data_IF_743417184964
#
_entry.id   IF_743417184964
#
_cell.length_a   1.000
_cell.length_b   1.000
_cell.length_c   1.000
_cell.angle_alpha   90.00
_cell.angle_beta   90.00
_cell.angle_gamma   90.00
#
_symmetry.space_group_name_H-M   'P 1'
#
loop_
_entity.id
_entity.type
_entity.pdbx_description
1 polymer ?
#
# COMPACT_ATOMS: atom_id res chain seq x y z
N UNK A 1 0.07 -11.61 1.11
CA UNK A 1 -0.27 -10.87 2.50
C UNK A 1 -1.54 -11.39 2.79
N UNK A 2 -2.85 -11.27 2.14
CA UNK A 2 -3.81 -11.54 2.54
C UNK A 2 -4.11 -13.20 3.40
N UNK A 3 -2.97 -14.09 3.32
CA UNK A 3 -2.84 -14.90 4.09
C UNK A 3 -1.99 -15.08 5.46
N UNK A 4 -1.36 -13.69 5.87
CA UNK A 4 -0.64 -13.83 6.89
C UNK A 4 -1.45 -12.62 7.38
N UNK A 5 -2.50 -11.80 7.14
CA UNK A 5 -3.32 -11.34 8.35
C UNK A 5 -4.56 -12.15 8.67
N UNK A 6 -4.61 -13.42 7.95
CA UNK A 6 -5.38 -14.61 8.48
C UNK A 6 -5.33 -15.27 9.67
N UNK A 7 -3.80 -15.14 9.61
CA UNK A 7 -2.73 -16.08 10.60
C UNK A 7 -2.46 -14.95 11.55
N UNK A 8 -2.16 -13.73 11.48
CA UNK A 8 -2.34 -12.78 12.70
C UNK A 8 -3.01 -12.62 13.67
N UNK A 9 -4.82 -12.98 13.34
CA UNK A 9 -5.37 -12.89 14.46
C UNK A 9 -5.35 -14.08 15.84
N UNK A 10 -4.29 -14.81 15.57
CA UNK A 10 -4.16 -16.29 16.45
C UNK A 10 -3.31 -15.61 17.71
N UNK A 11 -3.27 -14.49 17.91
CA UNK A 11 -2.13 -14.20 18.92
C UNK A 11 -1.05 -14.12 18.77
N UNK A 12 -0.29 -14.69 17.94
CA UNK A 12 1.01 -15.21 17.75
C UNK A 12 1.87 -14.06 16.88
N UNK A 13 1.59 -12.92 16.33
CA UNK A 13 2.27 -12.03 15.45
C UNK A 13 0.93 -10.88 15.40
N UNK A 14 1.99 -9.44 15.65
CA UNK A 14 1.01 -8.38 15.38
C UNK A 14 0.55 -8.16 13.72
N UNK A 15 -0.66 -7.38 13.51
CA UNK A 15 -1.07 -6.83 12.58
C UNK A 15 0.01 -5.94 11.87
N UNK A 16 0.84 -5.29 12.67
CA UNK A 16 1.53 -4.68 12.24
C UNK A 16 3.21 -4.71 12.42
N UNK A 17 4.22 -3.83 11.69
CA UNK A 17 5.26 -3.80 12.44
C UNK A 17 6.13 -3.54 13.86
N UNK A 18 6.43 -4.48 14.71
CA UNK A 18 6.94 -4.54 15.99
C UNK A 18 7.88 -5.00 16.25
N UNK A 19 8.98 -3.97 16.69
CA UNK A 19 10.56 -4.23 16.97
C UNK A 19 10.88 -5.53 18.16
N UNK A 20 9.50 -5.77 18.94
CA UNK A 20 9.90 -6.83 19.68
C UNK A 20 9.31 -8.37 19.79
N UNK A 21 8.82 -8.43 18.16
CA UNK A 21 8.57 -9.61 17.49
C UNK A 21 9.56 -10.02 16.73
N UNK A 22 10.45 -8.71 15.77
CA UNK A 22 11.24 -9.79 15.24
C UNK A 22 12.81 -8.27 14.78
N UNK A 23 14.07 -8.91 14.67
CA UNK A 23 15.07 -7.98 14.78
C UNK A 23 15.14 -7.22 13.43
N UNK A 24 14.33 -8.00 13.05
CA UNK A 24 14.03 -6.99 11.14
C UNK A 24 12.67 -6.12 11.21
N UNK A 25 12.21 -5.60 12.17
CA UNK A 25 11.28 -4.79 12.20
C UNK A 25 11.71 -3.60 12.97
N UNK A 26 12.24 -2.51 12.16
CA UNK A 26 12.54 -1.40 12.70
C UNK A 26 11.75 -0.60 13.58
N UNK A 27 10.58 -0.56 13.11
CA UNK A 27 9.53 0.52 13.33
C UNK A 27 8.31 -0.08 13.97
N UNK A 28 7.72 0.68 14.66
CA UNK A 28 6.24 0.07 15.19
C UNK A 28 5.35 1.42 14.33
N UNK A 29 4.16 0.74 13.27
CA UNK A 29 3.69 1.10 11.82
C UNK A 29 2.76 0.73 11.99
N UNK A 30 1.20 1.74 12.15
CA UNK A 30 0.28 1.68 12.10
C UNK A 30 -0.24 2.65 10.86
N UNK A 31 0.23 3.49 10.23
CA UNK A 31 0.07 4.78 9.57
C UNK A 31 0.58 4.27 8.22
N UNK A 32 -0.51 4.51 7.01
CA UNK A 32 -0.27 4.24 5.75
C UNK A 32 0.98 5.26 5.19
N UNK A 33 1.95 5.11 4.32
CA UNK A 33 2.68 6.22 3.07
C UNK A 33 4.17 6.54 4.18
N UNK A 34 4.15 5.96 5.32
CA UNK A 34 5.57 5.94 5.69
C UNK A 34 6.94 5.81 5.69
N UNK A 35 6.70 4.10 5.11
CA UNK A 35 7.67 3.90 4.95
C UNK A 35 8.85 4.27 3.80
N UNK A 36 8.51 4.89 3.05
CA UNK A 36 9.54 5.24 2.34
C UNK A 36 10.40 6.60 2.84
N UNK A 37 9.32 7.59 3.66
CA UNK A 37 10.35 8.03 4.69
C UNK A 37 11.36 7.89 5.55
N UNK A 38 10.80 6.78 6.25
CA UNK A 38 11.63 6.02 7.24
C UNK A 38 12.74 5.18 6.59
N UNK A 39 12.88 4.69 5.16
CA UNK A 39 13.81 3.88 4.80
C UNK A 39 14.61 5.23 4.26
N UNK A 40 14.41 6.01 3.42
CA UNK A 40 15.26 7.21 3.51
C UNK A 40 16.68 7.31 4.78
N UNK A 41 15.92 7.50 5.84
CA UNK A 41 16.33 7.92 6.97
C UNK A 41 17.34 6.87 7.55
N UNK A 42 16.51 5.50 7.44
CA UNK A 42 17.75 4.47 7.73
C UNK A 42 18.61 4.46 6.74
N UNK A 43 18.73 5.01 5.31
CA UNK A 43 20.05 4.51 4.40
C UNK A 43 20.81 5.63 4.39
N UNK A 44 20.24 6.95 4.80
CA UNK A 44 21.08 8.14 5.05
C UNK A 44 21.83 8.01 6.35
N UNK A 45 21.19 7.08 7.55
CA UNK A 45 22.11 7.61 8.75
C UNK A 45 23.16 6.01 8.27
N UNK A 46 22.66 4.93 7.47
CA UNK A 46 23.92 3.91 6.99
C UNK A 46 24.97 4.82 6.00
N UNK A 47 24.79 5.67 5.52
CA UNK A 47 25.25 6.07 4.60
C UNK A 47 26.63 7.33 5.33
N UNK A 48 26.11 8.23 6.20
CA UNK A 48 26.54 8.75 7.60
C UNK A 48 27.61 7.95 8.77
N UNK A 49 27.25 6.73 8.43
CA UNK A 49 28.14 5.77 9.67
C UNK A 49 29.19 4.61 8.68
N UNK A 50 29.22 5.32 7.28
CA UNK A 50 30.31 4.64 6.57
C UNK A 50 30.23 2.89 6.17
N UNK A 51 28.47 2.43 6.56
CA UNK A 51 28.10 1.12 6.60
C UNK A 51 27.64 0.84 5.19
N UNK A 52 27.58 -0.36 5.05
CA UNK A 52 26.87 -1.16 3.90
C UNK A 52 25.92 -1.97 3.89
N UNK A 53 25.35 -1.53 3.08
CA UNK A 53 23.64 -3.15 2.86
C UNK A 53 22.67 -2.25 2.00
N UNK A 54 22.07 -3.03 1.86
CA UNK A 54 20.29 -2.33 1.26
C UNK A 54 19.64 -2.16 1.79
N UNK A 55 18.84 -1.05 2.06
CA UNK A 55 17.74 -0.55 2.53
C UNK A 55 16.66 -0.68 1.36
N UNK A 56 15.33 -1.07 1.93
CA UNK A 56 14.72 -1.40 1.17
C UNK A 56 13.27 -1.04 1.68
N UNK A 57 12.05 0.38 1.15
CA UNK A 57 10.91 0.42 1.38
C UNK A 57 10.09 -0.27 0.61
N UNK A 58 8.84 -0.84 1.32
CA UNK A 58 7.69 -1.47 0.64
C UNK A 58 6.35 -0.73 0.48
N UNK A 59 5.68 -0.19 -0.54
CA UNK A 59 4.75 0.45 -0.41
C UNK A 59 3.70 0.17 -1.55
N UNK A 60 2.33 0.39 -0.94
CA UNK A 60 1.16 -0.23 -1.73
C UNK A 60 0.83 1.36 -2.54
N UNK A 61 0.30 1.13 -3.82
CA UNK A 61 -0.05 1.97 -4.48
C UNK A 61 -0.97 3.23 -3.95
N UNK A 62 -2.15 2.33 -3.09
CA UNK A 62 -3.00 3.43 -2.57
C UNK A 62 -1.56 4.47 -1.43
N UNK A 63 -0.88 4.01 -1.03
CA UNK A 63 -0.51 4.29 0.40
C UNK A 63 0.90 5.63 -0.41
N UNK A 64 1.45 4.81 -1.83
CA UNK A 64 2.21 5.87 -2.52
C UNK A 64 1.56 7.45 -2.89
N UNK A 65 0.34 7.58 -2.59
CA UNK A 65 -0.21 8.78 -2.55
C UNK A 65 -0.31 9.85 -1.85
N UNK A 66 0.48 9.41 -0.61
CA UNK A 66 -0.15 10.43 0.78
C UNK A 66 1.56 11.09 0.46
N UNK A 67 1.23 12.54 0.84
CA UNK A 67 2.02 13.35 0.51
C UNK A 67 3.50 13.12 1.69
N UNK A 68 2.97 12.28 2.69
CA UNK A 68 4.53 11.76 3.30
C UNK A 68 5.58 10.98 1.92
N UNK A 69 4.89 10.21 1.62
CA UNK A 69 5.75 9.26 0.63
C UNK A 69 6.07 10.19 -0.71
N UNK A 70 5.70 11.10 -1.25
CA UNK A 70 6.14 12.23 -1.60
C UNK A 70 7.25 13.04 -1.29
N UNK A 71 7.28 13.06 -0.02
CA UNK A 71 8.46 13.46 0.56
C UNK A 71 9.67 12.32 0.52
N UNK A 72 9.26 11.61 1.06
CA UNK A 72 10.01 10.37 1.21
C UNK A 72 11.13 10.32 0.09
N UNK A 73 9.97 9.90 -1.07
CA UNK A 73 10.66 10.06 -2.64
C UNK A 73 11.55 11.16 -2.81
N UNK A 74 11.56 12.13 -2.62
CA UNK A 74 12.07 13.89 -2.98
C UNK A 74 13.49 13.78 -2.18
N UNK A 75 13.59 12.90 -0.97
CA UNK A 75 14.67 12.67 -0.18
C UNK A 75 15.28 11.56 -0.81
N UNK A 76 15.13 10.99 -0.75
CA UNK A 76 15.19 9.15 -1.52
C UNK A 76 15.79 9.84 -2.70
N UNK A 77 15.94 9.97 -3.50
CA UNK A 77 16.39 10.74 -4.79
C UNK A 77 17.67 10.94 -5.19
N UNK A 78 18.07 12.21 -3.62
CA UNK A 78 19.22 12.94 -3.52
C UNK A 78 20.37 11.78 -2.57
N UNK A 79 19.88 10.66 -2.20
CA UNK A 79 20.62 9.96 -1.57
C UNK A 79 22.20 9.55 -2.30
N UNK A 80 21.75 9.14 -3.82
CA UNK A 80 23.17 8.98 -4.35
C UNK A 80 23.70 7.73 -4.26
N UNK A 81 23.38 6.99 -3.18
CA UNK A 81 23.58 5.61 -2.77
C UNK A 81 22.31 4.41 -3.05
N UNK A 82 22.33 3.07 -2.54
CA UNK A 82 21.54 2.17 -2.61
C UNK A 82 20.18 2.59 -1.79
N UNK A 83 19.51 2.64 -2.18
CA UNK A 83 17.93 2.81 -2.10
C UNK A 83 16.77 1.88 -2.49
N UNK A 84 16.44 1.12 -2.75
CA UNK A 84 15.41 0.45 -2.92
C UNK A 84 13.54 0.68 -2.60
N UNK A 85 13.34 0.94 -3.50
CA UNK A 85 11.45 1.17 -3.10
C UNK A 85 10.86 0.16 -4.22
N UNK A 86 10.20 -0.99 -3.42
CA UNK A 86 9.21 -1.86 -4.11
C UNK A 86 7.77 -1.00 -4.14
N UNK A 87 7.09 -0.65 -5.19
CA UNK A 87 5.96 -0.40 -5.35
C UNK A 87 4.66 -1.32 -5.69
N UNK A 88 4.20 -1.84 -4.40
CA UNK A 88 3.32 -2.93 -5.30
C UNK A 88 2.03 -2.23 -5.29
N UNK A 89 1.83 -2.47 -6.80
CA UNK A 89 1.16 -1.75 -7.87
C UNK A 89 -0.19 -3.16 -7.86
N UNK A 90 -1.34 -2.46 -7.30
CA UNK A 90 -2.46 -3.80 -7.68
C UNK A 90 -3.93 -3.15 -7.99
N UNK A 91 -3.72 -1.99 -8.76
CA UNK A 91 -4.75 -0.28 -8.19
C UNK A 91 -5.86 -0.21 -7.39
N UNK A 92 -5.60 -0.82 -6.22
CA UNK A 92 -6.54 -0.41 -5.42
C UNK A 92 -5.54 0.25 -3.87
N UNK A 93 -6.16 0.72 -3.22
CA UNK A 93 -6.43 1.15 -2.21
C UNK A 93 -7.46 -0.09 -1.07
N UNK A 94 -8.06 0.60 -0.91
CA UNK A 94 -9.31 -0.28 -0.37
C UNK A 94 -10.62 -0.34 -1.12
N UNK A 95 -10.94 0.58 -2.71
CA UNK A 95 -11.56 0.66 -3.77
C UNK A 95 -10.21 1.22 -4.92
N UNK A 96 -10.80 1.33 -5.64
CA UNK A 96 -10.34 1.82 -6.61
C UNK A 96 -9.60 2.77 -6.70
N UNK A 97 -8.33 3.45 -6.91
CA UNK A 97 -7.24 4.17 -6.77
C UNK A 97 -7.72 5.72 -8.23
N UNK A 98 -7.58 6.57 -7.99
CA UNK A 98 -7.91 7.66 -8.76
C UNK A 98 -6.91 8.82 -8.46
N UNK A 99 -6.41 9.42 -9.75
CA UNK A 99 -5.63 10.56 -9.99
C UNK A 99 -4.85 10.54 -10.78
N UNK A 100 -3.93 11.80 -10.92
CA UNK A 100 -2.96 12.15 -11.35
C UNK A 100 -1.44 11.02 -11.90
N UNK A 101 -1.14 10.62 -10.39
CA UNK A 101 -0.55 9.53 -10.11
C UNK A 101 -0.55 8.20 -10.20
N UNK A 102 -2.20 7.95 -10.42
CA UNK A 102 -2.59 6.43 -11.32
C UNK A 102 -2.97 6.15 -12.39
N UNK A 103 -2.80 7.76 -12.87
CA UNK A 103 -2.25 7.12 -14.54
C UNK A 103 -1.60 6.83 -14.82
N UNK A 104 -1.02 7.72 -14.52
CA UNK A 104 1.00 7.46 -14.69
C UNK A 104 1.20 6.24 -14.33
N UNK A 105 0.79 5.66 -13.21
CA UNK A 105 0.75 4.12 -12.68
C UNK A 105 0.28 3.68 -14.30
N UNK A 106 -0.84 3.51 -14.69
CA UNK A 106 -1.44 2.86 -15.45
C UNK A 106 -1.30 2.91 -16.87
N UNK A 107 -0.14 3.95 -17.32
CA UNK A 107 0.51 3.97 -18.43
C UNK A 107 1.90 3.26 -18.30
N UNK A 108 2.37 3.19 -17.21
CA UNK A 108 3.48 2.21 -17.08
C UNK A 108 3.30 1.19 -16.94
N UNK A 109 2.33 0.16 -15.82
CA UNK A 109 1.35 -0.82 -16.62
C UNK A 109 1.25 -1.53 -18.13
N UNK A 110 0.96 -0.32 -18.73
CA UNK A 110 0.40 -0.55 -20.38
C UNK A 110 0.98 -0.91 -20.90
N UNK A 111 2.72 -0.44 -20.77
CA UNK A 111 3.67 -0.05 -21.62
C UNK A 111 5.02 -1.05 -21.03
N UNK A 112 4.42 -2.38 -19.85
CA UNK A 112 5.60 -2.62 -19.47
C UNK A 112 7.04 -1.67 -18.84
N UNK A 113 6.74 -0.52 -18.49
CA UNK A 113 7.35 0.27 -18.07
C UNK A 113 8.17 1.52 -19.18
N UNK A 114 7.70 0.59 -20.17
CA UNK A 114 8.42 2.08 -21.55
C UNK A 114 7.21 3.31 -21.82
N UNK A 115 6.50 3.63 -20.57
CA UNK A 115 6.40 5.25 -21.14
C UNK A 115 6.79 6.27 -20.88
N UNK A 116 6.59 7.11 -22.15
CA UNK A 116 7.72 8.20 -22.03
C UNK A 116 7.51 9.22 -21.17
N UNK A 117 6.86 9.70 -20.94
CA UNK A 117 6.34 9.65 -19.01
C UNK A 117 6.67 8.74 -17.41
N UNK A 118 7.57 9.03 -17.21
CA UNK A 118 7.19 7.91 -16.14
C UNK A 118 8.14 9.10 -14.69
N UNK A 119 7.67 8.70 -13.61
CA UNK A 119 7.11 9.63 -12.60
C UNK A 119 8.43 9.50 -11.71
N UNK A 120 8.73 8.22 -11.49
CA UNK A 120 10.08 7.94 -10.66
C UNK A 120 11.23 8.34 -11.64
N UNK A 121 11.62 8.04 -12.29
CA UNK A 121 12.04 8.69 -13.36
C UNK A 121 12.39 9.94 -13.41
N UNK A 122 11.67 10.92 -13.80
CA UNK A 122 11.60 12.58 -13.68
C UNK A 122 12.29 12.74 -12.32
N UNK A 123 12.01 12.38 -11.14
CA UNK A 123 12.56 12.24 -9.77
C UNK A 123 14.12 11.89 -9.79
N UNK A 124 14.81 11.42 -10.77
CA UNK A 124 16.22 10.61 -10.88
C UNK A 124 16.36 9.11 -10.35
N UNK A 125 14.82 8.43 -10.25
CA UNK A 125 15.10 7.15 -10.20
C UNK A 125 15.67 6.38 -11.08
N UNK A 126 16.59 5.52 -10.56
CA UNK A 126 16.33 4.35 -11.61
C UNK A 126 15.35 3.12 -11.48
N UNK A 127 14.75 2.70 -12.74
CA UNK A 127 13.31 2.16 -12.33
C UNK A 127 13.24 0.64 -13.59
N UNK A 128 12.59 -0.16 -12.78
CA UNK A 128 12.73 -1.47 -13.03
C UNK A 128 10.83 -2.01 -12.86
N UNK A 129 10.55 -2.30 -14.28
CA UNK A 129 9.00 -3.15 -14.04
C UNK A 129 8.65 -4.27 -14.19
N UNK A 130 8.47 -4.84 -13.27
CA UNK A 130 7.64 -6.26 -12.92
C UNK A 130 6.49 -6.49 -13.35
N UNK A 131 6.21 -7.33 -14.67
CA UNK A 131 5.01 -7.59 -15.09
C UNK A 131 3.62 -8.79 -14.22
N UNK A 132 4.32 -9.64 -13.67
CA UNK A 132 3.99 -10.71 -12.50
C UNK A 132 4.49 -10.67 -11.52
N UNK A 133 4.13 -9.72 -10.29
CA UNK A 133 4.38 -9.18 -9.01
C UNK A 133 3.97 -10.42 -8.43
N UNK A 134 2.86 -11.29 -8.41
CA UNK A 134 3.03 -12.53 -8.20
C UNK A 134 3.69 -13.93 -8.25
N UNK A 135 4.31 -13.98 -9.53
CA UNK A 135 5.18 -14.80 -9.15
C UNK A 135 6.80 -14.58 -8.71
N UNK A 136 7.08 -15.44 -8.32
CA UNK A 136 8.20 -15.39 -7.14
C UNK A 136 9.39 -15.59 -7.76
N UNK A 137 9.40 -16.39 -9.23
CA UNK A 137 10.39 -16.32 -9.96
C UNK A 137 11.59 -14.53 -10.52
N UNK A 138 10.10 -14.50 -11.50
CA UNK A 138 10.44 -12.97 -11.27
C UNK A 138 10.65 -12.15 -10.38
N UNK A 139 10.41 -11.91 -9.54
CA UNK A 139 10.85 -11.24 -7.85
C UNK A 139 12.00 -11.31 -7.87
N UNK A 140 12.68 -12.38 -7.89
CA UNK A 140 13.86 -12.99 -7.16
C UNK A 140 14.73 -12.75 -8.22
N UNK A 141 14.60 -12.80 -9.69
CA UNK A 141 15.07 -11.93 -10.95
C UNK A 141 15.73 -10.14 -10.74
N UNK A 142 14.23 -10.11 -10.62
CA UNK A 142 14.35 -8.41 -10.24
C UNK A 142 15.07 -8.09 -8.60
N UNK A 143 14.70 -8.69 -7.90
CA UNK A 143 16.00 -8.42 -6.87
C UNK A 143 17.25 -8.53 -6.95
N UNK A 144 17.21 -9.61 -7.50
CA UNK A 144 18.97 -9.64 -7.74
C UNK A 144 19.66 -8.27 -9.01
N UNK A 145 19.03 -8.13 -9.71
CA UNK A 145 19.66 -6.77 -10.49
C UNK A 145 19.35 -5.94 -9.89
N UNK A 146 18.89 -5.47 -8.57
CA UNK A 146 18.70 -3.64 -7.95
C UNK A 146 19.47 -4.18 -7.12
N UNK A 147 19.74 -5.56 -6.30
CA UNK A 147 20.78 -5.57 -5.16
C UNK A 147 22.09 -5.22 -5.37
N UNK A 148 22.36 -4.00 -4.35
CA UNK A 148 23.62 -3.26 -4.12
C UNK A 148 24.16 -2.04 -5.82
N UNK A 149 22.67 -2.04 -6.14
CA UNK A 149 22.91 -0.78 -6.79
C UNK A 149 23.72 -0.12 -6.01
N UNK A 150 24.12 1.41 -6.55
CA UNK A 150 24.76 2.18 -6.37
C UNK A 150 24.08 3.59 -6.66
N UNK A 151 22.41 3.53 -7.12
CA UNK A 151 21.70 4.45 -7.33
C UNK A 151 20.31 4.15 -6.61
N UNK A 152 19.36 4.94 -6.16
CA UNK A 152 17.88 4.90 -5.77
C UNK A 152 17.81 3.75 -7.06
N UNK A 153 16.71 3.37 -6.78
CA UNK A 153 15.70 2.42 -7.93
C UNK A 153 14.44 2.35 -7.05
N UNK A 154 13.74 2.56 -7.73
CA UNK A 154 12.10 1.75 -8.18
C UNK A 154 11.72 0.72 -8.48
N UNK A 155 11.49 -0.54 -7.73
CA UNK A 155 10.89 -1.47 -8.71
C UNK A 155 9.34 -1.54 -8.50
N UNK A 156 8.58 -1.26 -9.55
CA UNK A 156 6.88 -1.39 -9.77
C UNK A 156 6.69 -2.81 -10.40
N UNK A 157 6.62 -3.39 -8.89
CA UNK A 157 5.79 -4.55 -9.36
C UNK A 157 4.33 -4.48 -9.03
N UNK A 158 3.56 -5.26 -10.51
CA UNK A 158 2.13 -5.55 -11.04
C UNK A 158 2.01 -6.47 -10.20
N UNK A 159 0.64 -6.37 -9.28
CA UNK A 159 -0.05 -7.62 -8.40
C UNK A 159 -1.63 -7.72 -8.49
N UNK A 160 -1.94 -8.68 -8.37
CA UNK A 160 -2.84 -9.01 -8.33
C UNK A 160 -3.68 -9.30 -6.74
N UNK A 161 -4.82 -8.12 -6.18
CA UNK A 161 -5.20 -8.00 -5.10
C UNK A 161 -6.18 -9.28 -4.84
N UNK A 162 -5.53 -10.03 -3.83
CA UNK A 162 -6.83 -11.43 -3.25
C UNK A 162 -5.96 -12.87 -4.23
N UNK A 163 -4.65 -12.39 -4.71
CA UNK A 163 -4.34 -13.95 -5.57
C UNK A 163 -4.41 -15.00 -4.74
N UNK A 164 -4.88 -16.06 -5.34
CA UNK A 164 -5.01 -17.38 -4.65
C UNK A 164 -6.43 -17.55 -4.01
N UNK A 165 -7.23 -16.83 -3.65
CA UNK A 165 -8.28 -16.99 -3.26
C UNK A 165 -9.29 -16.58 -4.29
N UNK A 166 -10.09 -17.20 -4.98
CA UNK A 166 -11.12 -16.35 -6.29
C UNK A 166 -12.37 -15.55 -5.79
N UNK A 167 -12.87 -15.95 -4.58
CA UNK A 167 -13.49 -14.77 -3.58
C UNK A 167 -13.34 -13.20 -3.55
N UNK A 168 -11.69 -13.55 -3.26
CA UNK A 168 -11.01 -12.34 -2.71
C UNK A 168 -10.93 -11.50 -4.21
N UNK A 169 -10.04 -12.35 -5.34
CA UNK A 169 -9.84 -11.37 -6.03
C UNK A 169 -11.37 -11.42 -7.34
N UNK A 170 -12.01 -12.03 -6.76
CA UNK A 170 -13.81 -11.17 -7.88
C UNK A 170 -14.12 -9.94 -6.43
N UNK A 171 -14.17 -10.23 -5.54
CA UNK A 171 -14.60 -9.22 -4.09
C UNK A 171 -13.47 -8.19 -3.44
N UNK A 172 -12.53 -7.41 -3.99
CA UNK A 172 -11.50 -6.95 -3.22
C UNK A 172 -11.55 -5.89 -2.62
N UNK A 173 -12.79 -5.42 -2.63
CA UNK A 173 -12.67 -4.06 -1.79
C UNK A 173 -13.31 -4.99 -0.46
N UNK A 174 -14.22 -5.95 -0.35
CA UNK A 174 -14.62 -6.90 0.69
C UNK A 174 -13.35 -7.50 1.43
N UNK A 175 -12.73 -8.14 0.67
CA UNK A 175 -11.60 -8.91 1.22
C UNK A 175 -10.16 -7.91 1.49
N UNK A 176 -10.30 -6.39 1.45
CA UNK A 176 -9.43 -5.92 1.73
C UNK A 176 -9.00 -6.13 3.56
N UNK A 177 -9.60 -6.03 4.35
CA UNK A 177 -9.83 -6.18 5.98
C UNK A 177 -11.10 -7.55 6.03
N UNK A 178 -10.75 -8.15 6.72
CA UNK A 178 -11.53 -9.29 6.90
C UNK A 178 -11.35 -9.94 8.78
N UNK A 179 -12.55 -10.14 9.14
CA UNK A 179 -12.77 -10.56 10.31
C UNK A 179 -12.82 -12.23 10.02
N UNK A 180 -12.38 -13.21 10.52
CA UNK A 180 -12.99 -14.71 10.78
C UNK A 180 -13.92 -15.25 9.63
N UNK A 181 -13.93 -15.92 8.65
CA UNK A 181 -14.89 -16.22 7.31
C UNK A 181 -14.45 -17.72 7.46
N UNK A 182 -16.08 -17.72 6.72
CA UNK A 182 -15.68 -19.52 5.86
C UNK A 182 -15.27 -19.65 4.42
N UNK A 183 -13.73 -20.29 4.56
CA UNK A 183 -13.51 -20.44 3.16
C UNK A 183 -14.21 -20.70 1.64
N UNK A 184 -15.10 -21.69 1.90
CA UNK A 184 -15.71 -21.90 0.93
C UNK A 184 -17.02 -21.16 0.53
N UNK A 185 -17.26 -20.55 1.67
CA UNK A 185 -18.55 -18.77 1.18
C UNK A 185 -18.24 -17.79 1.35
N UNK A 186 -17.13 -17.43 1.87
CA UNK A 186 -16.26 -16.35 2.37
C UNK A 186 -17.28 -15.81 3.46
N UNK A 187 -18.44 -16.38 3.74
CA UNK A 187 -19.55 -15.71 4.41
C UNK A 187 -18.64 -15.47 5.81
N UNK A 188 -18.83 -14.80 7.14
CA UNK A 188 -18.34 -14.12 8.34
C UNK A 188 -18.94 -15.24 8.94
N UNK A 189 -18.14 -15.89 9.97
CA UNK A 189 -18.18 -16.94 11.06
C UNK A 189 -18.03 -16.88 12.51
N UNK A 190 -17.75 -15.29 12.36
CA UNK A 190 -18.05 -14.32 13.86
C UNK A 190 -19.64 -13.41 14.15
N UNK A 191 -19.79 -13.47 14.80
CA UNK A 191 -20.81 -12.43 15.58
C UNK A 191 -20.42 -11.13 15.22
N UNK A 192 -20.66 -10.09 14.44
CA UNK A 192 -20.05 -8.82 14.73
C UNK A 192 -21.01 -8.49 16.29
N UNK A 193 -19.57 -7.65 16.47
CA UNK A 193 -19.68 -7.24 17.92
C UNK A 193 -20.71 -6.71 18.21
N UNK A 194 -21.67 -7.00 19.08
CA UNK A 194 -22.54 -6.46 19.86
C UNK A 194 -22.57 -4.81 20.52
N UNK A 195 -22.98 -3.65 19.50
CA UNK A 195 -22.91 -2.32 20.05
C UNK A 195 -23.02 -1.34 18.58
N UNK A 196 -23.35 -0.21 18.73
CA UNK A 196 -22.58 1.10 17.70
C UNK A 196 -21.77 1.14 18.50
N UNK A 197 -20.28 1.64 17.63
CA UNK A 197 -19.39 2.21 17.60
C UNK A 197 -19.40 3.70 17.32
N UNK A 198 -18.33 4.67 17.76
CA UNK A 198 -18.57 5.55 17.46
C UNK A 198 -17.87 6.37 16.22
N UNK A 199 -17.61 4.84 15.66
CA UNK A 199 -17.85 5.25 14.02
C UNK A 199 -18.95 5.26 12.91
N UNK A 200 -20.06 4.46 13.50
CA UNK A 200 -21.51 3.83 12.91
C UNK A 200 -22.52 5.31 13.76
N UNK A 201 -22.07 5.63 14.78
CA UNK A 201 -22.47 6.65 15.01
C UNK A 201 -22.82 7.96 14.44
N UNK A 202 -21.17 8.67 13.70
CA UNK A 202 -20.73 9.79 13.40
C UNK A 202 -21.12 9.54 11.96
N UNK A 203 -21.16 8.46 11.54
CA UNK A 203 -21.41 8.43 10.35
C UNK A 203 -22.91 8.41 10.02
N UNK A 204 -23.90 7.75 10.81
CA UNK A 204 -24.98 8.00 10.81
C UNK A 204 -25.97 9.36 10.96
N UNK A 205 -25.32 10.06 11.91
CA UNK A 205 -25.26 11.43 12.07
C UNK A 205 -25.38 12.06 11.37
N UNK A 206 -24.00 12.41 10.54
CA UNK A 206 -23.37 12.56 9.15
C UNK A 206 -24.48 12.61 7.80
N UNK A 207 -24.72 11.32 7.86
CA UNK A 207 -25.67 10.64 6.96
C UNK A 207 -26.96 11.50 6.84
N UNK A 208 -27.50 11.60 7.97
CA UNK A 208 -28.80 12.35 8.23
C UNK A 208 -28.63 13.96 7.91
N UNK A 209 -27.69 14.66 8.56
CA UNK A 209 -27.49 15.88 8.12
C UNK A 209 -27.57 16.20 6.39
N UNK A 210 -26.54 15.39 5.75
CA UNK A 210 -26.08 15.63 4.19
C UNK A 210 -27.71 14.86 3.67
N UNK A 211 -28.89 14.54 4.38
CA UNK A 211 -30.07 14.67 3.28
C UNK A 211 -30.75 15.54 3.54
N UNK A 212 -30.24 16.45 4.54
CA UNK A 212 -31.17 17.78 5.10
C UNK A 212 -30.52 18.84 4.41
N UNK A 213 -28.95 19.29 4.14
CA UNK A 213 -28.66 20.14 3.24
C UNK A 213 -27.62 19.46 2.33
N UNK A 214 -27.18 19.82 1.26
CA UNK A 214 -26.69 19.37 0.43
C UNK A 214 -25.87 19.98 -0.02
N UNK A 215 -24.81 20.76 1.19
CA UNK A 215 -24.02 21.47 0.94
C UNK A 215 -23.00 20.82 2.23
N UNK A 216 -23.86 20.25 2.81
CA UNK A 216 -22.63 19.16 4.29
C UNK A 216 -22.06 17.98 3.15
N UNK A 217 -20.50 17.64 3.75
CA UNK A 217 -20.19 16.92 2.85
C UNK A 217 -18.94 15.94 4.11
N UNK A 218 -19.21 14.95 3.60
CA UNK A 218 -18.25 13.37 4.31
C UNK A 218 -16.54 13.69 3.44
N UNK A 219 -15.51 14.43 3.97
CA UNK A 219 -14.39 13.90 3.23
C UNK A 219 -13.58 13.22 4.32
N UNK A 220 -13.28 11.48 4.26
CA UNK A 220 -12.48 10.71 4.80
C UNK A 220 -11.09 10.41 4.37
N UNK A 221 -9.88 10.36 4.36
CA UNK A 221 -8.62 10.05 4.36
C UNK A 221 -8.67 8.35 3.81
N UNK A 222 -9.53 7.60 4.75
CA UNK A 222 -9.36 6.18 4.49
C UNK A 222 -11.49 5.64 4.88
N UNK A 223 -11.75 5.12 4.08
CA UNK A 223 -13.16 4.37 4.69
C UNK A 223 -14.12 4.86 5.44
N UNK A 224 -14.23 5.96 6.23
CA UNK A 224 -15.60 6.66 6.57
C UNK A 224 -16.60 7.22 5.63
N UNK A 225 -16.20 7.37 4.17
CA UNK A 225 -16.86 7.39 3.03
C UNK A 225 -17.95 6.58 2.46
N UNK A 226 -17.97 5.37 2.64
CA UNK A 226 -18.67 4.29 2.26
C UNK A 226 -20.12 4.87 1.72
N UNK A 227 -20.59 5.41 2.88
CA UNK A 227 -22.39 5.93 2.52
C UNK A 227 -22.46 6.97 1.44
N UNK A 228 -21.57 7.80 1.25
CA UNK A 228 -21.06 8.68 0.07
C UNK A 228 -20.70 8.13 -1.07
N UNK A 229 -20.18 7.01 -1.13
CA UNK A 229 -19.98 6.51 -2.54
C UNK A 229 -20.80 6.19 -2.86
N UNK A 230 -21.48 5.27 -2.02
CA UNK A 230 -23.25 4.00 -3.05
C UNK A 230 -24.05 5.22 -3.21
N UNK A 231 -23.89 6.21 -3.10
CA UNK A 231 -25.35 7.50 -3.90
C UNK A 231 -25.02 8.23 -5.13
N UNK A 232 -24.16 8.24 -5.21
CA UNK A 232 -23.56 8.58 -6.88
C UNK A 232 -23.29 10.40 -6.52
N UNK A 233 -22.50 10.61 -6.19
CA UNK A 233 -21.68 11.54 -6.86
C UNK A 233 -20.75 11.54 -7.63
N UNK A 234 -21.77 10.67 -8.86
CA UNK A 234 -20.88 10.79 -10.01
C UNK A 234 -20.12 12.39 -10.45
#
# INVERSE_FOLDING_TARGET
LVGSEMCIRDSEVSGYSEPSESEHDFFVIGHTSTSVSLASGLAKARDLKGETGNVIAVIGDGSLSGGEAFEGLNVGAELGTNFIVIVNDNQMSIAENHGGLYRNLQQLRETEGQAPCNYFKAMGYDYLYVKDGNDVEQLIEAFREVKDKKHPVVVHINTLKGKGYKLAEEQKERFHYSVPFDLETGNLTGEPGKGEDYADLTAGYLLQEMKKDPTVVGLSLIHISEPTRRRGIS
#
